data_IF_434287249818
#
_entry.id   IF_434287249818
#
_cell.length_a   1.000
_cell.length_b   1.000
_cell.length_c   1.000
_cell.angle_alpha   90.00
_cell.angle_beta   90.00
_cell.angle_gamma   90.00
#
_symmetry.space_group_name_H-M   'P 1'
#
loop_
_entity.id
_entity.type
_entity.pdbx_description
1 polymer ?
#
# COMPACT_ATOMS: atom_id res chain seq x y z
N UNK A 1 -1.51 11.61 -5.05
CA UNK A 1 -0.21 10.82 -4.51
C UNK A 1 -0.75 9.51 -4.01
N UNK A 2 0.07 8.59 -4.84
CA UNK A 2 0.07 7.00 -4.42
C UNK A 2 0.27 6.81 -2.87
N UNK A 3 0.05 7.49 -1.94
CA UNK A 3 0.18 7.15 -0.81
C UNK A 3 -0.75 7.30 0.15
N UNK A 4 -1.42 6.35 1.49
CA UNK A 4 -2.39 6.60 2.13
C UNK A 4 -1.47 6.04 3.53
N UNK A 5 -2.59 6.20 4.63
CA UNK A 5 -2.04 5.59 6.07
C UNK A 5 -3.09 4.76 6.39
N UNK A 6 -2.36 3.11 6.23
CA UNK A 6 -2.89 2.58 7.33
C UNK A 6 -2.47 1.93 8.57
N UNK A 7 -3.61 2.50 9.69
CA UNK A 7 -3.00 2.44 11.19
C UNK A 7 -2.95 0.87 11.64
N UNK A 8 -2.97 0.49 12.91
CA UNK A 8 -2.83 -0.58 13.37
C UNK A 8 -3.51 -1.22 14.32
N UNK A 9 -3.62 -2.19 14.15
CA UNK A 9 -4.57 -3.23 14.73
C UNK A 9 -4.33 -3.16 16.64
N UNK A 10 -5.12 -2.91 17.73
CA UNK A 10 -4.63 -2.95 18.83
C UNK A 10 -4.57 -3.86 19.19
N UNK A 11 -3.45 -4.02 20.76
CA UNK A 11 -2.51 -4.84 21.55
C UNK A 11 -3.51 -5.25 22.46
N UNK A 12 -3.61 -6.48 22.69
CA UNK A 12 -4.20 -7.00 24.06
C UNK A 12 -3.55 -6.45 25.15
N UNK A 13 -2.06 -6.58 25.39
CA UNK A 13 -1.46 -6.11 26.34
C UNK A 13 -1.00 -4.90 27.10
N UNK A 14 -1.77 -3.84 26.44
CA UNK A 14 -1.63 -2.40 25.95
C UNK A 14 -2.93 -1.39 26.57
N UNK A 15 -2.79 -0.74 27.54
CA UNK A 15 -3.94 0.48 27.79
C UNK A 15 -4.81 0.66 26.46
N UNK A 16 -6.03 0.71 26.70
CA UNK A 16 -6.93 0.83 25.42
C UNK A 16 -6.89 2.60 24.99
N UNK A 17 -6.98 3.43 26.21
CA UNK A 17 -6.76 4.44 26.15
C UNK A 17 -5.79 5.61 25.19
N UNK A 18 -4.63 4.57 25.51
CA UNK A 18 -3.33 5.48 25.25
C UNK A 18 -3.15 4.92 23.84
N UNK A 19 -3.77 3.53 23.06
CA UNK A 19 -3.45 2.88 21.71
C UNK A 19 -4.75 4.00 21.17
N UNK A 20 -5.25 4.58 21.52
CA UNK A 20 -6.74 5.46 20.85
C UNK A 20 -6.15 7.04 21.02
N UNK A 21 -5.47 7.25 21.90
CA UNK A 21 -4.53 8.83 21.54
C UNK A 21 -3.68 8.39 20.71
N UNK A 22 -2.79 7.00 20.39
CA UNK A 22 -1.86 7.02 19.50
C UNK A 22 -2.95 7.13 17.93
N UNK A 23 -3.83 6.61 17.46
CA UNK A 23 -4.08 6.62 16.65
C UNK A 23 -4.81 8.02 16.10
N UNK A 24 -5.26 8.73 16.42
CA UNK A 24 -6.01 10.26 17.00
C UNK A 24 -4.71 10.42 16.08
N UNK A 25 -3.47 11.01 16.74
CA UNK A 25 -2.33 11.20 16.70
C UNK A 25 -1.91 11.04 15.14
N UNK A 26 -2.13 9.53 14.50
CA UNK A 26 -1.74 9.59 13.23
C UNK A 26 -2.60 9.60 12.29
N UNK A 27 -3.75 9.75 12.83
CA UNK A 27 -5.20 10.45 12.21
C UNK A 27 -5.06 12.10 11.97
N UNK A 28 -4.45 13.19 12.92
CA UNK A 28 -4.28 14.34 12.98
C UNK A 28 -3.01 14.20 12.09
N UNK A 29 -1.89 13.71 11.68
CA UNK A 29 -1.08 14.07 11.43
C UNK A 29 -1.17 13.75 9.42
N UNK A 30 -1.81 13.18 9.01
CA UNK A 30 -2.41 12.22 8.18
C UNK A 30 -3.03 13.38 7.35
N UNK A 31 -4.08 13.93 8.13
CA UNK A 31 -5.06 15.16 8.17
C UNK A 31 -4.37 16.45 7.33
N UNK A 32 -2.84 17.10 8.19
CA UNK A 32 -2.53 17.92 8.35
C UNK A 32 -1.26 17.70 6.98
N UNK A 33 -1.05 16.81 6.64
CA UNK A 33 -0.63 16.07 5.53
C UNK A 33 -1.01 16.18 4.23
N UNK A 34 -2.86 15.98 4.13
CA UNK A 34 -3.42 15.89 2.74
C UNK A 34 -3.01 14.56 2.67
N UNK A 35 -3.31 13.48 3.52
CA UNK A 35 -2.91 11.93 3.13
C UNK A 35 -4.23 11.26 3.69
N UNK A 36 -4.74 10.36 3.13
CA UNK A 36 -6.02 9.48 3.33
C UNK A 36 -5.99 8.41 4.65
N UNK A 37 -6.46 8.58 5.43
CA UNK A 37 -6.17 7.76 6.51
C UNK A 37 -7.70 6.59 6.49
N UNK A 38 -6.98 5.43 7.11
CA UNK A 38 -7.66 4.54 6.66
C UNK A 38 -7.30 3.75 8.45
N UNK A 39 -8.75 3.59 9.25
CA UNK A 39 -9.08 2.58 10.36
C UNK A 39 -9.07 1.01 10.23
N UNK A 40 -8.02 0.26 11.25
CA UNK A 40 -8.39 -1.05 10.74
C UNK A 40 -9.22 -1.69 12.37
N UNK A 41 -8.84 -0.35 13.30
CA UNK A 41 -9.28 -0.83 14.43
C UNK A 41 -10.41 -1.59 15.00
N UNK A 42 -11.58 -1.70 14.58
CA UNK A 42 -13.07 -2.09 14.67
C UNK A 42 -13.07 -3.42 13.60
N UNK A 43 -11.46 -4.08 12.98
CA UNK A 43 -12.05 -4.67 12.69
C UNK A 43 -11.22 -6.09 13.57
N UNK A 44 -10.49 -5.56 14.48
CA UNK A 44 -9.92 -6.31 15.62
C UNK A 44 -10.33 -5.48 17.08
N UNK A 45 -11.69 -6.39 17.22
CA UNK A 45 -11.96 -6.11 18.45
C UNK A 45 -11.60 -7.28 19.90
N UNK A 46 -11.17 -6.25 20.63
CA UNK A 46 -10.05 -7.00 22.09
C UNK A 46 -10.83 -8.32 22.51
N UNK A 47 -12.07 -8.39 22.11
CA UNK A 47 -13.27 -9.67 22.88
C UNK A 47 -12.65 -10.99 21.60
N UNK A 48 -12.23 -11.14 20.42
CA UNK A 48 -12.06 -11.91 19.83
C UNK A 48 -10.40 -12.69 19.76
N UNK A 49 -10.00 -12.89 20.71
CA UNK A 49 -8.42 -13.70 21.15
C UNK A 49 -8.44 -14.59 19.88
N UNK A 50 -9.16 -15.29 18.81
CA UNK A 50 -8.45 -15.75 17.74
C UNK A 50 -7.92 -15.03 16.81
N UNK A 51 -7.75 -13.77 16.64
CA UNK A 51 -7.36 -12.76 15.89
C UNK A 51 -5.46 -11.99 16.01
N UNK A 52 -5.26 -13.11 17.73
CA UNK A 52 -4.10 -12.46 18.13
C UNK A 52 -3.31 -13.70 18.30
N UNK A 53 -2.29 -13.67 18.30
CA UNK A 53 -1.08 -15.15 18.84
C UNK A 53 -1.12 -14.60 20.14
N UNK A 54 -0.25 -16.12 20.55
CA UNK A 54 -0.63 -15.94 21.95
C UNK A 54 -0.12 -14.86 22.98
N UNK A 55 1.08 -13.67 22.52
CA UNK A 55 1.55 -13.08 23.68
C UNK A 55 0.65 -11.56 23.30
N UNK A 56 -0.40 -11.94 22.80
CA UNK A 56 -1.49 -10.63 22.66
C UNK A 56 -0.86 -9.25 22.17
N UNK A 57 0.21 -9.34 21.14
CA UNK A 57 0.66 -8.14 20.53
C UNK A 57 0.41 -9.12 18.70
N UNK A 58 0.76 -9.45 18.49
CA UNK A 58 1.00 -10.10 17.23
C UNK A 58 -0.07 -10.80 17.09
N UNK A 59 -0.71 -10.68 15.51
CA UNK A 59 -1.63 -10.86 15.21
C UNK A 59 -1.85 -12.73 14.49
N UNK A 60 -2.84 -13.72 14.68
CA UNK A 60 -2.73 -14.71 14.25
C UNK A 60 -2.50 -14.86 12.90
N UNK A 61 -1.83 -15.85 12.68
CA UNK A 61 -1.55 -16.07 10.94
C UNK A 61 -2.47 -16.47 10.44
N UNK A 62 -3.82 -17.05 10.99
CA UNK A 62 -4.53 -17.55 10.27
C UNK A 62 -5.56 -17.02 9.88
N UNK A 63 -5.86 -16.41 10.76
CA UNK A 63 -7.18 -15.10 11.09
C UNK A 63 -7.02 -13.77 11.17
N UNK A 64 -6.23 -13.19 12.23
CA UNK A 64 -5.95 -12.01 12.18
C UNK A 64 -4.57 -11.58 10.96
N UNK A 65 -3.88 -11.95 10.67
CA UNK A 65 -3.00 -11.63 9.44
C UNK A 65 -3.84 -11.43 7.98
N UNK A 66 -4.74 -12.29 8.05
CA UNK A 66 -5.73 -12.58 6.76
C UNK A 66 -6.43 -11.44 6.71
N UNK A 67 -7.44 -11.04 8.12
CA UNK A 67 -8.45 -9.92 7.90
C UNK A 67 -6.93 -8.43 7.12
N UNK A 68 -5.90 -8.60 7.97
CA UNK A 68 -5.11 -7.10 7.91
C UNK A 68 -4.62 -7.29 6.35
N UNK A 69 -4.30 -8.12 5.75
CA UNK A 69 -4.05 -8.10 4.35
C UNK A 69 -5.17 -8.03 3.40
N UNK A 70 -6.69 -8.28 3.69
CA UNK A 70 -8.12 -7.92 2.90
C UNK A 70 -8.01 -6.63 3.11
N UNK A 71 -8.03 -5.84 4.30
CA UNK A 71 -7.88 -4.23 4.56
C UNK A 71 -6.93 -3.35 3.45
N UNK A 72 -5.32 -3.81 3.97
CA UNK A 72 -4.55 -3.48 3.25
C UNK A 72 -4.70 -3.36 1.94
N UNK A 73 -5.09 -4.39 1.45
CA UNK A 73 -5.19 -4.81 -0.47
C UNK A 73 -6.58 -3.38 -0.56
N UNK A 74 -7.67 -3.96 -0.26
CA UNK A 74 -9.00 -2.89 -0.40
C UNK A 74 -8.51 -1.47 0.04
N UNK A 75 -7.96 -1.18 0.98
CA UNK A 75 -7.51 0.29 1.09
C UNK A 75 -6.40 0.65 -0.13
N UNK A 76 -5.45 -0.22 -0.61
CA UNK A 76 -4.71 -0.06 -1.53
C UNK A 76 -5.46 0.20 -3.06
N UNK A 77 -6.22 -0.76 -3.21
CA UNK A 77 -7.11 -0.69 -4.35
C UNK A 77 -7.77 0.69 -4.78
N UNK A 78 -8.39 0.88 -3.62
CA UNK A 78 -9.18 2.06 -3.84
C UNK A 78 -8.47 3.94 -3.91
N UNK A 79 -7.29 3.74 -3.33
CA UNK A 79 -6.23 4.70 -3.54
C UNK A 79 -5.62 5.15 -4.61
N UNK A 80 -5.52 3.73 -5.57
CA UNK A 80 -5.16 3.62 -7.13
C UNK A 80 -6.31 4.40 -7.54
N UNK A 81 -7.35 3.54 -7.80
CA UNK A 81 -8.88 4.05 -8.20
C UNK A 81 -8.84 5.60 -8.42
N UNK A 82 -9.18 5.85 -7.05
CA UNK A 82 -9.39 7.33 -6.72
C UNK A 82 -8.31 8.45 -6.93
N UNK A 83 -6.82 8.07 -7.13
CA UNK A 83 -5.72 8.73 -8.33
C UNK A 83 -5.71 8.21 -9.56
N UNK A 84 -6.41 7.57 -10.15
CA UNK A 84 -6.66 7.35 -11.77
C UNK A 84 -7.93 8.53 -12.15
N UNK A 85 -8.82 8.23 -10.96
CA UNK A 85 -9.79 9.16 -11.59
C UNK A 85 -9.34 10.84 -11.77
N UNK A 86 -8.68 11.30 -10.07
CA UNK A 86 -8.33 12.46 -10.45
C UNK A 86 -7.32 12.84 -11.77
N UNK A 87 -6.28 12.06 -11.63
CA UNK A 87 -5.99 12.48 -13.14
C UNK A 87 -6.68 12.71 -14.28
N UNK A 88 -7.37 11.40 -14.56
CA UNK A 88 -8.43 11.63 -15.73
C UNK A 88 -9.15 13.28 -16.03
N UNK A 89 -9.90 13.70 -14.64
CA UNK A 89 -10.86 14.94 -14.76
C UNK A 89 -9.73 16.08 -15.09
N UNK A 90 -8.78 16.07 -14.37
CA UNK A 90 -7.37 17.25 -14.93
C UNK A 90 -7.40 16.81 -16.53
N UNK A 91 -7.48 16.16 -16.87
CA UNK A 91 -7.05 15.81 -18.37
C UNK A 91 -8.10 16.04 -19.43
N UNK A 92 -9.40 16.47 -18.75
CA UNK A 92 -10.44 16.54 -19.78
C UNK A 92 -11.27 18.01 -19.04
N UNK A 93 -10.41 18.72 -18.70
CA UNK A 93 -10.60 20.41 -18.02
C UNK A 93 -10.35 20.98 -19.63
N UNK A 94 -11.30 21.42 -20.09
CA UNK A 94 -10.99 22.54 -21.62
C UNK A 94 -9.76 23.51 -20.93
N UNK A 95 -8.71 23.23 -22.16
CA UNK A 95 -7.65 24.28 -21.36
C UNK A 95 -7.73 25.16 -22.69
N UNK A 96 -8.78 26.21 -22.23
CA UNK A 96 -8.18 27.89 -23.02
C UNK A 96 -7.21 28.33 -23.10
N UNK A 97 -6.02 27.50 -24.07
CA UNK A 97 -4.84 28.17 -24.26
C UNK A 97 -5.27 28.33 -25.55
N UNK A 98 -4.41 29.34 -25.89
CA UNK A 98 -4.51 30.16 -27.33
C UNK A 98 -3.15 29.42 -28.24
N UNK A 99 -3.62 29.08 -29.47
CA UNK A 99 -2.70 28.36 -30.40
C UNK A 99 -1.45 28.50 -30.10
N UNK A 100 -0.70 27.86 -29.58
CA UNK A 100 0.84 27.92 -29.68
C UNK A 100 1.36 27.17 -31.01
N UNK A 101 2.16 27.80 -31.80
CA UNK A 101 3.05 27.64 -32.77
C UNK A 101 3.37 25.99 -32.84
N UNK A 102 3.56 25.35 -33.61
CA UNK A 102 3.98 23.85 -33.62
C UNK A 102 5.40 24.24 -34.11
N UNK A 103 6.22 23.52 -33.25
CA UNK A 103 7.65 22.47 -34.12
C UNK A 103 7.71 21.20 -33.53
N UNK A 104 7.80 20.30 -34.11
CA UNK A 104 8.16 19.20 -33.74
C UNK A 104 9.25 18.35 -33.83
N UNK A 105 9.94 17.99 -32.60
CA UNK A 105 10.90 17.53 -32.49
C UNK A 105 10.90 15.90 -33.33
N UNK A 106 11.94 15.52 -33.60
CA UNK A 106 11.62 13.76 -34.13
C UNK A 106 12.48 13.13 -33.04
N UNK A 107 11.74 12.34 -32.59
CA UNK A 107 12.52 11.41 -31.42
C UNK A 107 12.02 10.24 -32.22
N UNK A 108 13.39 9.16 -31.20
CA UNK A 108 13.74 7.80 -32.39
C UNK A 108 13.11 7.02 -30.93
N UNK A 109 12.35 6.49 -30.91
CA UNK A 109 11.88 5.21 -30.08
C UNK A 109 12.47 4.09 -29.48
N UNK A 110 13.70 3.64 -28.42
CA UNK A 110 13.74 2.71 -28.43
C UNK A 110 13.07 2.05 -27.76
N UNK A 111 13.41 0.08 -28.31
CA UNK A 111 11.77 -0.45 -27.57
C UNK A 111 12.09 -0.55 -25.90
N UNK A 112 11.64 -0.69 -25.23
CA UNK A 112 12.08 -1.33 -23.84
C UNK A 112 11.11 -2.55 -23.90
N UNK A 113 11.81 -3.82 -23.70
CA UNK A 113 11.44 -4.79 -23.27
C UNK A 113 10.66 -5.29 -22.16
N UNK A 114 9.31 -5.41 -22.44
CA UNK A 114 8.31 -5.89 -21.53
C UNK A 114 8.37 -6.31 -20.31
N UNK A 115 9.02 -6.19 -19.04
CA UNK A 115 8.77 -6.77 -18.05
C UNK A 115 7.46 -7.69 -17.82
N UNK A 116 7.47 -9.08 -17.56
CA UNK A 116 6.18 -9.81 -17.51
C UNK A 116 5.69 -9.11 -16.11
N UNK A 117 4.38 -8.85 -16.18
CA UNK A 117 4.10 -8.65 -14.69
C UNK A 117 3.13 -10.32 -14.39
N UNK A 118 3.39 -10.16 -13.39
CA UNK A 118 2.78 -11.48 -12.41
C UNK A 118 1.48 -11.20 -12.15
N UNK A 119 0.75 -12.57 -13.03
CA UNK A 119 -0.63 -12.26 -13.19
C UNK A 119 -1.52 -12.39 -11.85
N UNK A 120 -0.87 -13.30 -11.10
CA UNK A 120 -1.09 -13.58 -9.42
C UNK A 120 -0.70 -12.48 -8.58
N UNK A 121 -1.69 -11.86 -7.29
CA UNK A 121 -1.36 -11.45 -6.42
C UNK A 121 -0.96 -12.33 -5.43
N UNK A 122 -1.54 -13.39 -5.00
CA UNK A 122 -0.56 -14.31 -4.17
C UNK A 122 0.25 -15.26 -4.50
N UNK A 123 0.88 -15.20 -5.86
CA UNK A 123 2.19 -15.95 -5.78
C UNK A 123 3.36 -15.59 -5.54
N UNK A 124 4.13 -15.73 -4.88
CA UNK A 124 5.57 -15.39 -4.44
C UNK A 124 6.28 -15.72 -5.29
N UNK A 125 7.11 -15.01 -5.76
CA UNK A 125 8.59 -15.76 -6.56
C UNK A 125 9.25 -15.66 -5.93
N UNK A 126 10.04 -17.09 -5.21
CA UNK A 126 11.06 -17.20 -4.62
C UNK A 126 12.43 -16.32 -5.09
N UNK A 127 13.03 -15.20 -4.81
CA UNK A 127 14.00 -14.43 -5.39
C UNK A 127 15.24 -15.08 -4.45
N UNK A 128 15.94 -16.72 -4.44
CA UNK A 128 17.15 -16.86 -4.64
C UNK A 128 17.65 -18.23 -4.81
N UNK A 129 18.67 -17.95 -5.84
CA UNK A 129 19.94 -18.95 -6.07
C UNK A 129 20.76 -18.26 -6.46
N UNK A 130 21.56 -17.34 -6.34
CA UNK A 130 22.63 -17.12 -7.48
C UNK A 130 23.51 -18.18 -6.44
N UNK A 131 23.70 -19.74 -7.63
CA UNK A 131 25.20 -20.45 -7.10
C UNK A 131 26.45 -19.74 -7.23
N UNK A 132 26.99 -19.63 -5.79
CA UNK A 132 28.26 -19.09 -5.79
C UNK A 132 29.37 -20.28 -6.11
N UNK A 133 29.76 -19.97 -7.40
CA UNK A 133 31.04 -20.81 -8.05
C UNK A 133 31.99 -20.40 -6.85
N UNK A 134 32.28 -21.98 -5.93
CA UNK A 134 33.37 -21.69 -4.99
C UNK A 134 34.78 -21.95 -6.17
N UNK A 135 35.55 -21.39 -6.60
CA UNK A 135 36.82 -21.94 -7.47
C UNK A 135 37.56 -22.50 -6.35
N UNK A 136 37.70 -23.62 -6.58
CA UNK A 136 38.65 -24.14 -5.77
C UNK A 136 40.10 -24.52 -6.99
N UNK A 137 41.14 -24.01 -7.07
CA UNK A 137 42.27 -24.19 -7.87
C UNK A 137 43.18 -25.02 -6.96
N UNK A 138 43.56 -26.03 -7.25
CA UNK A 138 44.79 -26.80 -6.46
C UNK A 138 45.93 -26.60 -8.05
#
# INVERSE_FOLDING_TARGET
RNVFVLDFPPRLNFDVALQDLLRQEYHRVAARMDVRYVSVADHFPLTRLDLWCRDGVHLSDDTGMEILAQLLWIAASQQLERTTEAATVQRTSPRTSPPARRVSPKVDVKDEVAVACPSNPFEWTVVGRTKKVIDCTL
#
